data_IF_724014870430
#
_entry.id   IF_724014870430
#
_cell.length_a   1.000
_cell.length_b   1.000
_cell.length_c   1.000
_cell.angle_alpha   90.00
_cell.angle_beta   90.00
_cell.angle_gamma   90.00
#
_symmetry.space_group_name_H-M   'P 1'
#
loop_
_entity.id
_entity.type
_entity.pdbx_description
1 polymer ?
#
# COMPACT_ATOMS: atom_id res chain seq x y z
N UNK A 1 19.06 -16.64 3.90
CA UNK A 1 17.33 -17.38 3.68
C UNK A 1 16.82 -16.91 4.94
N UNK A 2 15.29 -15.97 4.95
CA UNK A 2 15.53 -15.29 5.76
C UNK A 2 14.07 -16.13 6.43
N UNK A 3 13.82 -16.48 7.54
CA UNK A 3 12.49 -17.18 7.99
C UNK A 3 11.87 -15.95 9.08
N UNK A 4 10.52 -15.43 8.77
CA UNK A 4 10.25 -14.52 9.59
C UNK A 4 8.82 -15.42 10.60
N UNK A 5 8.80 -14.73 11.47
CA UNK A 5 7.69 -15.86 12.29
C UNK A 5 6.34 -15.19 12.29
N UNK A 6 5.12 -15.89 11.80
CA UNK A 6 4.13 -15.76 11.74
C UNK A 6 3.39 -15.18 13.42
N UNK A 7 2.19 -14.39 12.82
CA UNK A 7 2.05 -13.69 13.61
C UNK A 7 0.89 -14.01 14.63
N UNK A 8 0.16 -14.97 13.52
CA UNK A 8 -1.07 -15.88 14.20
C UNK A 8 -0.93 -16.61 15.11
N UNK A 9 0.34 -17.71 14.70
CA UNK A 9 -0.04 -19.08 15.40
C UNK A 9 2.05 -19.07 15.86
N UNK A 10 2.88 -18.37 15.29
CA UNK A 10 4.26 -18.34 15.89
C UNK A 10 4.98 -19.24 15.39
N UNK A 11 4.17 -19.63 14.25
CA UNK A 11 5.23 -20.69 13.39
C UNK A 11 6.39 -19.66 12.80
N UNK A 12 7.60 -20.59 12.64
CA UNK A 12 8.43 -19.92 11.77
C UNK A 12 7.92 -20.39 10.01
N UNK A 13 8.00 -19.43 9.00
CA UNK A 13 7.94 -19.20 7.90
C UNK A 13 8.64 -18.54 6.88
N UNK A 14 8.31 -18.76 5.46
CA UNK A 14 9.37 -18.29 4.92
C UNK A 14 9.13 -16.39 4.73
N UNK A 15 9.58 -16.08 4.55
CA UNK A 15 9.50 -14.42 4.04
C UNK A 15 9.30 -13.73 2.92
N UNK A 16 9.14 -15.13 1.89
CA UNK A 16 8.50 -14.99 0.38
C UNK A 16 7.44 -15.68 0.58
N UNK A 17 6.59 -16.64 1.31
CA UNK A 17 5.43 -17.74 1.70
C UNK A 17 4.49 -16.42 1.65
N UNK A 18 3.27 -16.98 0.69
CA UNK A 18 2.12 -16.24 0.41
C UNK A 18 1.20 -16.56 1.52
N UNK A 19 1.62 -17.87 2.39
CA UNK A 19 0.77 -18.12 2.76
C UNK A 19 1.66 -19.00 4.32
N UNK A 20 1.02 -18.87 5.15
CA UNK A 20 1.63 -19.76 6.71
C UNK A 20 1.19 -21.54 6.63
N UNK A 21 1.95 -22.20 6.83
CA UNK A 21 1.78 -23.44 6.52
C UNK A 21 1.37 -24.39 7.68
N UNK A 22 1.34 -23.60 8.67
CA UNK A 22 0.81 -24.26 10.14
C UNK A 22 -0.26 -23.85 10.65
N UNK A 23 -0.67 -22.54 9.70
CA UNK A 23 -2.06 -21.84 10.87
C UNK A 23 -3.12 -21.86 9.13
N UNK A 24 -2.78 -21.86 8.37
CA UNK A 24 -3.00 -21.50 6.89
C UNK A 24 -3.43 -19.70 6.57
N UNK A 25 -3.25 -19.11 7.39
CA UNK A 25 -2.84 -17.48 7.20
C UNK A 25 -1.80 -16.96 6.57
N UNK A 26 -2.83 -16.41 5.72
CA UNK A 26 -2.50 -16.36 4.38
C UNK A 26 -1.73 -14.47 4.48
N UNK A 27 -0.57 -14.38 4.01
CA UNK A 27 0.10 -13.26 4.37
C UNK A 27 0.31 -12.57 2.85
N UNK A 28 -0.79 -11.37 3.48
CA UNK A 28 -0.83 -9.98 2.16
C UNK A 28 0.62 -10.04 1.67
N UNK A 29 0.99 -10.29 0.77
CA UNK A 29 2.68 -9.85 -0.03
C UNK A 29 2.07 -8.75 -0.16
N UNK A 30 2.74 -7.55 0.28
CA UNK A 30 2.77 -5.95 -0.34
C UNK A 30 3.72 -6.23 -1.64
N UNK A 31 3.11 -6.69 -2.68
CA UNK A 31 4.06 -6.49 -3.79
C UNK A 31 2.66 -5.66 -4.28
N UNK A 32 3.43 -4.52 -4.68
CA UNK A 32 2.80 -3.27 -4.88
C UNK A 32 1.21 -2.93 -5.21
N UNK A 33 0.82 -2.07 -4.41
CA UNK A 33 -0.65 -1.35 -5.07
C UNK A 33 -0.27 -0.60 -6.11
N UNK A 34 -0.14 -0.88 -7.51
CA UNK A 34 -0.17 -0.26 -8.35
C UNK A 34 -1.35 0.20 -8.72
N UNK A 35 -2.72 -0.20 -8.12
CA UNK A 35 -4.19 0.52 -8.20
C UNK A 35 -4.16 1.57 -7.37
N UNK A 36 -3.70 1.69 -6.39
CA UNK A 36 -3.64 3.08 -4.99
C UNK A 36 -2.93 3.74 -5.71
N UNK A 37 -1.54 3.98 -6.42
CA UNK A 37 -0.84 4.92 -6.13
C UNK A 37 -1.47 5.67 -7.94
N UNK A 38 -2.02 5.20 -9.05
CA UNK A 38 -2.28 5.90 -9.96
C UNK A 38 -3.78 7.07 -9.88
N UNK A 39 -4.47 6.59 -8.60
CA UNK A 39 -5.31 7.13 -7.97
C UNK A 39 -4.62 8.26 -6.67
N UNK A 40 -3.40 8.39 -5.96
CA UNK A 40 -3.36 8.99 -5.38
C UNK A 40 -2.46 10.15 -6.42
N UNK A 41 -1.99 9.74 -7.40
CA UNK A 41 -1.18 10.60 -8.72
C UNK A 41 -2.34 11.69 -8.64
N UNK A 42 -3.37 10.92 -9.42
CA UNK A 42 -4.35 11.84 -10.47
C UNK A 42 -5.20 12.92 -8.91
N UNK A 43 -5.46 12.43 -7.65
CA UNK A 43 -6.02 12.96 -6.61
C UNK A 43 -4.96 14.42 -6.24
N UNK A 44 -3.47 14.17 -6.47
CA UNK A 44 -2.62 15.40 -5.96
C UNK A 44 -2.64 16.53 -7.00
N UNK A 45 -2.77 16.03 -8.31
CA UNK A 45 -2.60 16.75 -9.73
C UNK A 45 -4.34 17.50 -9.62
N UNK A 46 -5.81 16.95 -9.37
CA UNK A 46 -6.58 17.53 -9.18
C UNK A 46 -6.39 18.87 -8.14
N UNK A 47 -6.20 18.22 -7.05
CA UNK A 47 -6.11 19.13 -6.06
C UNK A 47 -5.38 20.28 -5.87
N UNK A 48 -4.40 19.91 -6.19
CA UNK A 48 -3.09 20.74 -6.96
C UNK A 48 -3.68 22.23 -7.85
N UNK A 49 -3.88 21.76 -9.14
CA UNK A 49 -4.78 22.39 -10.02
C UNK A 49 -5.88 23.40 -9.58
N UNK A 50 -6.67 22.81 -8.76
CA UNK A 50 -7.81 23.26 -8.35
C UNK A 50 -7.48 24.22 -7.14
N UNK A 51 -6.35 24.13 -6.40
CA UNK A 51 -5.65 25.04 -5.32
C UNK A 51 -4.97 26.18 -5.90
N UNK A 52 -4.21 25.74 -7.06
CA UNK A 52 -3.62 26.59 -8.12
C UNK A 52 -4.76 27.67 -8.21
N UNK A 53 -5.79 26.83 -9.17
CA UNK A 53 -6.51 28.20 -9.96
C UNK A 53 -7.84 29.26 -9.21
N UNK A 54 -8.04 28.12 -7.95
CA UNK A 54 -8.96 28.83 -7.00
C UNK A 54 -8.14 30.19 -5.97
N UNK A 55 -7.30 29.50 -5.69
CA UNK A 55 -6.12 30.37 -5.22
C UNK A 55 -5.86 31.84 -5.85
N UNK A 56 -5.53 31.39 -7.09
CA UNK A 56 -4.99 32.85 -8.07
C UNK A 56 -6.30 33.55 -8.40
N UNK A 57 -7.47 32.84 -8.55
CA UNK A 57 -9.04 33.52 -8.96
C UNK A 57 -9.42 33.96 -7.77
N UNK A 58 -8.88 33.66 -6.57
CA UNK A 58 -9.33 34.22 -5.01
C UNK A 58 -8.34 35.44 -4.66
N UNK A 59 -7.37 35.84 -5.17
CA UNK A 59 -6.52 36.58 -5.26
C UNK A 59 -6.22 38.11 -6.18
N UNK A 60 -7.04 37.96 -7.14
CA UNK A 60 -6.72 38.95 -8.14
C UNK A 60 -7.91 39.48 -8.09
#
# INVERSE_FOLDING_TARGET
>A
MGLTKCHVCEGQVSVDAVACPHCGHRFQSQQGQPSQIAFVCWIVFVLGGFVLVGGFLLRV
#
